data_IF_934193160678
#
_entry.id   IF_934193160678
#
_cell.length_a   1.000
_cell.length_b   1.000
_cell.length_c   1.000
_cell.angle_alpha   90.00
_cell.angle_beta   90.00
_cell.angle_gamma   90.00
#
_symmetry.space_group_name_H-M   'P 1'
#
loop_
_entity.id
_entity.type
_entity.pdbx_description
1 polymer ?
#
# COMPACT_ATOMS: atom_id res chain seq x y z
N UNK A 1 15.85 0.51 14.47
CA UNK A 1 15.87 1.60 13.64
C UNK A 1 14.46 1.68 13.96
N UNK A 2 13.27 2.74 14.33
CA UNK A 2 12.44 2.78 14.23
C UNK A 2 11.68 3.67 13.32
N UNK A 3 11.18 2.92 12.05
CA UNK A 3 10.36 3.98 10.79
C UNK A 3 8.95 4.21 11.12
N UNK A 4 8.76 5.62 11.13
CA UNK A 4 7.38 5.77 10.85
C UNK A 4 6.74 6.34 9.90
N UNK A 5 5.58 6.06 9.40
CA UNK A 5 5.03 5.95 7.95
C UNK A 5 3.84 6.58 8.21
N UNK A 6 3.41 8.18 7.62
CA UNK A 6 2.10 9.00 7.76
C UNK A 6 1.02 8.15 6.39
N UNK A 7 -0.13 8.13 6.12
CA UNK A 7 -0.66 8.15 5.32
C UNK A 7 -0.95 9.36 4.54
N UNK A 8 -0.34 9.15 2.77
CA UNK A 8 -0.94 10.62 2.14
C UNK A 8 -1.35 9.86 0.77
N UNK A 9 -1.84 10.74 0.57
CA UNK A 9 -2.93 11.15 -1.03
C UNK A 9 -1.96 10.75 -2.28
N UNK A 10 -1.95 10.13 -2.73
CA UNK A 10 -0.89 10.20 -4.30
C UNK A 10 -1.72 10.71 -5.27
N UNK A 11 -0.95 10.92 -6.63
CA UNK A 11 -1.56 12.14 -7.51
C UNK A 11 -2.57 11.16 -8.34
N UNK A 12 -2.59 9.67 -8.34
CA UNK A 12 -3.51 9.15 -8.79
C UNK A 12 -4.88 9.08 -8.56
N UNK A 13 -4.98 9.11 -6.81
CA UNK A 13 -6.21 9.18 -5.73
C UNK A 13 -6.76 10.66 -6.38
N UNK A 14 -5.91 11.93 -6.18
CA UNK A 14 -6.68 12.80 -6.81
C UNK A 14 -7.03 12.93 -8.18
N UNK A 15 -6.46 12.42 -9.12
CA UNK A 15 -7.26 12.67 -10.56
C UNK A 15 -8.10 11.68 -10.71
N UNK A 16 -8.23 10.75 -10.23
CA UNK A 16 -9.34 9.49 -9.93
C UNK A 16 -10.79 10.08 -9.53
N UNK A 17 -10.26 10.89 -7.55
CA UNK A 17 -11.55 11.63 -7.29
C UNK A 17 -12.08 12.88 -8.26
N UNK A 18 -11.20 13.65 -9.23
CA UNK A 18 -11.42 14.77 -9.88
C UNK A 18 -12.30 14.44 -10.90
N UNK A 19 -11.86 13.57 -11.53
CA UNK A 19 -12.85 13.07 -13.00
C UNK A 19 -13.74 12.40 -12.31
N UNK A 20 -14.19 11.61 -11.49
CA UNK A 20 -15.32 11.15 -11.02
C UNK A 20 -16.53 12.63 -10.34
N UNK A 21 -16.04 13.56 -9.70
CA UNK A 21 -16.46 14.93 -9.22
C UNK A 21 -16.57 15.91 -10.68
N UNK A 22 -16.42 15.66 -11.60
CA UNK A 22 -16.35 16.43 -12.39
C UNK A 22 -16.95 15.72 -13.68
N UNK A 23 -17.04 14.30 -13.98
CA UNK A 23 -18.37 13.70 -14.71
C UNK A 23 -19.37 13.65 -13.86
N UNK A 24 -19.59 13.50 -12.73
CA UNK A 24 -20.79 13.68 -12.09
C UNK A 24 -21.27 15.50 -12.64
N UNK A 25 -21.00 16.22 -12.47
CA UNK A 25 -21.23 17.67 -12.26
C UNK A 25 -21.91 17.60 -13.80
N UNK A 26 -20.70 17.77 -14.74
CA UNK A 26 -21.46 17.57 -15.99
C UNK A 26 -22.65 16.57 -16.87
N UNK A 27 -23.15 15.25 -15.97
CA UNK A 27 -24.40 15.14 -15.42
C UNK A 27 -25.72 15.79 -15.28
N UNK A 28 -25.43 16.12 -14.33
CA UNK A 28 -25.80 17.24 -13.58
C UNK A 28 -26.37 18.31 -14.43
N UNK A 29 -25.10 19.18 -14.89
CA UNK A 29 -25.35 20.34 -15.43
C UNK A 29 -25.88 20.43 -16.54
N UNK A 30 -26.14 19.31 -17.93
CA UNK A 30 -26.26 19.24 -18.95
C UNK A 30 -27.75 18.34 -19.08
N UNK A 31 -28.73 19.59 -19.51
CA UNK A 31 -29.95 19.39 -19.27
C UNK A 31 -30.34 17.74 -20.24
N UNK A 32 -31.07 16.48 -19.52
CA UNK A 32 -30.89 15.70 -19.86
C UNK A 32 -31.85 15.11 -19.09
N UNK A 33 -32.59 13.33 -18.98
CA UNK A 33 -33.79 12.79 -18.14
C UNK A 33 -33.10 13.03 -16.90
N UNK A 34 -34.54 12.82 -15.95
CA UNK A 34 -34.07 13.20 -14.62
C UNK A 34 -33.38 11.72 -13.93
N UNK A 35 -33.44 10.58 -14.67
CA UNK A 35 -32.65 9.42 -14.06
C UNK A 35 -30.72 9.53 -14.58
N UNK A 36 -30.59 10.19 -15.36
CA UNK A 36 -29.53 10.75 -15.27
C UNK A 36 -28.74 12.01 -14.36
N UNK A 37 -29.65 12.57 -14.31
CA UNK A 37 -28.97 13.95 -13.03
C UNK A 37 -29.05 13.22 -11.71
N UNK A 38 -29.94 12.04 -11.22
CA UNK A 38 -29.66 11.04 -10.21
C UNK A 38 -28.55 10.49 -9.85
N UNK A 39 -28.48 9.75 -11.05
CA UNK A 39 -26.87 8.88 -11.52
C UNK A 39 -25.69 10.03 -11.57
N UNK A 40 -26.24 11.54 -11.40
CA UNK A 40 -25.30 12.35 -11.66
C UNK A 40 -24.49 12.28 -10.10
N UNK A 41 -25.60 12.79 -9.63
CA UNK A 41 -25.30 13.02 -7.88
C UNK A 41 -24.91 12.12 -7.25
N UNK A 42 -25.26 10.74 -7.48
CA UNK A 42 -24.67 9.32 -7.02
C UNK A 42 -22.58 9.81 -7.50
N UNK A 43 -22.48 9.80 -8.80
CA UNK A 43 -21.22 9.91 -8.91
C UNK A 43 -20.13 10.87 -8.45
N UNK A 44 -21.14 11.73 -8.24
CA UNK A 44 -20.56 12.96 -7.56
C UNK A 44 -20.11 13.36 -6.10
N UNK A 45 -20.65 12.72 -5.68
CA UNK A 45 -21.01 12.14 -3.92
C UNK A 45 -19.76 10.70 -3.80
N UNK A 46 -19.69 9.99 -4.77
CA UNK A 46 -18.82 8.80 -4.65
C UNK A 46 -17.36 9.46 -4.77
N UNK A 47 -17.26 10.29 -5.80
CA UNK A 47 -16.00 11.16 -5.87
C UNK A 47 -15.47 11.86 -4.63
N UNK A 48 -16.36 12.85 -4.28
CA UNK A 48 -16.00 13.48 -3.54
C UNK A 48 -15.65 12.26 -1.70
N UNK A 49 -16.19 11.10 -1.68
CA UNK A 49 -15.98 10.42 -0.64
C UNK A 49 -14.54 9.88 -1.26
N UNK A 50 -14.06 9.56 -1.98
CA UNK A 50 -13.29 8.75 -2.57
C UNK A 50 -11.85 9.62 -2.18
N UNK A 51 -12.33 11.27 -2.58
CA UNK A 51 -11.19 12.28 -2.49
C UNK A 51 -10.52 12.45 -0.63
N UNK A 52 -11.72 11.91 -0.26
CA UNK A 52 -11.34 12.13 1.59
C UNK A 52 -10.95 10.52 1.99
N UNK A 53 -10.98 9.65 1.41
CA UNK A 53 -10.75 8.20 2.11
C UNK A 53 -9.64 8.10 1.10
N UNK A 54 -9.60 7.88 0.18
CA UNK A 54 -8.21 7.64 -0.46
C UNK A 54 -6.61 8.20 -0.11
N UNK A 55 -6.04 7.51 0.62
CA UNK A 55 -4.45 7.72 0.91
C UNK A 55 -3.55 6.38 0.79
N UNK A 56 -3.38 6.21 -0.56
CA UNK A 56 -2.52 5.07 -1.06
C UNK A 56 -0.79 5.12 -0.74
N UNK A 57 -0.45 6.29 -0.61
CA UNK A 57 0.90 6.38 -0.26
C UNK A 57 1.40 6.89 1.00
N UNK A 58 2.50 6.14 1.08
CA UNK A 58 3.17 6.47 3.01
C UNK A 58 4.18 6.81 2.32
N UNK A 59 4.16 8.09 3.23
CA UNK A 59 5.25 9.01 3.84
C UNK A 59 5.85 8.87 4.72
N UNK A 60 7.22 8.81 4.41
CA UNK A 60 8.54 8.47 5.89
C UNK A 60 8.52 10.06 6.62
N UNK A 61 8.02 9.72 7.82
CA UNK A 61 8.17 11.04 8.58
C UNK A 61 9.19 11.69 8.70
N UNK A 62 10.29 11.04 8.82
CA UNK A 62 12.30 11.42 9.29
C UNK A 62 12.45 12.42 7.74
N UNK A 63 12.29 11.43 6.51
CA UNK A 63 12.43 12.15 5.37
C UNK A 63 11.67 12.59 4.35
N UNK A 64 10.30 12.42 4.50
CA UNK A 64 9.75 12.97 3.68
C UNK A 64 9.37 12.23 2.29
N UNK A 65 9.98 11.33 2.08
CA UNK A 65 10.11 10.60 1.05
C UNK A 65 8.80 9.59 1.03
N UNK A 66 8.59 9.34 -0.26
CA UNK A 66 6.82 8.43 -0.54
C UNK A 66 7.27 7.03 -0.86
N UNK A 67 6.85 6.45 -0.30
CA UNK A 67 6.84 5.05 -0.74
C UNK A 67 5.37 3.86 -0.59
N UNK A 68 5.44 3.18 -1.96
CA UNK A 68 4.03 2.09 -2.15
C UNK A 68 4.14 1.18 -1.23
N UNK A 69 3.21 1.01 -0.41
CA UNK A 69 2.99 -0.48 0.57
C UNK A 69 2.65 -1.54 0.02
N UNK A 70 3.24 -2.45 0.15
CA UNK A 70 2.63 -3.99 -0.09
C UNK A 70 3.03 -4.86 0.97
N UNK A 71 1.50 -5.45 1.01
CA UNK A 71 1.87 -6.57 2.41
C UNK A 71 1.48 -8.18 1.69
N UNK A 72 2.32 -9.15 2.14
CA UNK A 72 2.62 -9.98 2.26
C UNK A 72 2.36 -11.17 3.08
N UNK A 73 2.18 -12.19 2.64
CA UNK A 73 1.34 -12.96 4.11
C UNK A 73 1.79 -14.43 3.48
N UNK A 74 2.93 -15.01 5.35
CA UNK A 74 3.21 -15.98 4.63
C UNK A 74 3.09 -17.22 6.11
N UNK A 75 3.16 -18.52 5.90
CA UNK A 75 2.94 -19.61 7.49
C UNK A 75 3.80 -19.04 8.15
N UNK A 76 3.97 -19.16 9.41
CA UNK A 76 4.58 -19.10 10.49
C UNK A 76 5.75 -20.28 10.75
N UNK A 77 5.70 -21.11 9.98
CA UNK A 77 6.86 -21.99 9.75
C UNK A 77 7.96 -21.60 9.14
N UNK A 78 7.89 -20.50 7.86
CA UNK A 78 8.61 -19.62 6.94
C UNK A 78 9.24 -18.61 8.35
N UNK A 79 9.11 -18.10 9.30
CA UNK A 79 9.43 -17.25 9.80
C UNK A 79 10.92 -17.04 9.87
N UNK A 80 11.60 -18.13 10.11
CA UNK A 80 13.27 -18.30 10.34
C UNK A 80 13.91 -17.61 9.26
N UNK A 81 13.17 -18.61 8.01
CA UNK A 81 13.80 -18.31 6.91
C UNK A 81 13.56 -16.97 6.22
N UNK A 82 12.45 -16.13 6.79
CA UNK A 82 12.14 -14.85 6.02
C UNK A 82 13.01 -13.79 6.89
N UNK A 83 12.96 -13.67 7.91
CA UNK A 83 14.39 -13.33 9.15
C UNK A 83 15.57 -13.30 8.60
N UNK A 84 16.24 -14.70 7.84
CA UNK A 84 17.45 -15.25 8.02
C UNK A 84 17.41 -14.46 6.48
N UNK A 85 16.67 -14.50 5.31
CA UNK A 85 16.72 -13.64 4.12
C UNK A 85 17.12 -12.25 4.28
N UNK A 86 16.09 -11.74 4.82
CA UNK A 86 16.30 -10.20 4.94
C UNK A 86 17.69 -10.01 5.58
N UNK A 87 18.12 -10.45 6.70
CA UNK A 87 19.46 -10.29 7.38
C UNK A 87 20.52 -10.48 6.17
N UNK A 88 20.84 -10.99 5.12
CA UNK A 88 21.67 -11.83 4.60
C UNK A 88 21.42 -11.08 2.85
N UNK A 89 20.74 -11.98 1.96
CA UNK A 89 20.37 -11.66 0.48
C UNK A 89 19.36 -11.81 0.18
N UNK A 90 17.90 -10.70 0.22
CA UNK A 90 16.65 -10.62 -0.66
C UNK A 90 16.46 -11.19 -1.78
N UNK A 91 17.42 -10.66 -2.61
CA UNK A 91 17.38 -10.99 -3.56
C UNK A 91 16.83 -12.44 -4.09
N UNK A 92 17.98 -13.45 -4.02
CA UNK A 92 18.35 -15.03 -4.13
C UNK A 92 16.70 -15.68 -2.97
N UNK A 93 16.01 -14.97 -2.24
CA UNK A 93 14.76 -15.95 -1.50
C UNK A 93 13.66 -16.00 -2.70
N UNK A 94 12.78 -16.86 -2.60
CA UNK A 94 11.55 -16.94 -3.15
C UNK A 94 10.29 -16.21 -2.17
N UNK A 95 9.96 -14.65 -2.66
CA UNK A 95 9.27 -14.38 -1.98
C UNK A 95 7.65 -14.30 -2.34
N UNK A 96 7.44 -15.74 -3.50
CA UNK A 96 5.65 -16.16 -3.48
C UNK A 96 4.94 -16.12 -2.48
N UNK A 97 3.60 -16.09 -2.56
CA UNK A 97 2.78 -16.40 -1.18
C UNK A 97 2.45 -17.60 -1.78
N UNK A 98 2.35 -18.69 -0.10
CA UNK A 98 2.05 -19.89 -0.43
C UNK A 98 0.94 -20.28 -0.54
N UNK A 99 -0.25 -19.46 -0.09
CA UNK A 99 -1.57 -19.24 -0.42
C UNK A 99 -2.06 -18.89 1.11
N UNK A 100 -3.38 -19.47 1.91
CA UNK A 100 -4.26 -18.24 2.49
C UNK A 100 -3.97 -18.30 3.69
N UNK A 101 -2.49 -18.37 4.12
CA UNK A 101 -2.50 -18.63 5.76
C UNK A 101 -1.56 -16.95 5.62
N UNK A 102 -2.29 -16.03 6.25
CA UNK A 102 -2.27 -14.90 7.11
C UNK A 102 -1.65 -14.94 8.53
N UNK A 103 -0.43 -16.02 9.09
CA UNK A 103 0.00 -16.02 10.43
C UNK A 103 1.21 -15.27 10.63
N UNK A 104 1.76 -14.85 9.16
CA UNK A 104 3.01 -13.94 9.22
C UNK A 104 2.78 -12.88 7.97
N UNK A 105 3.16 -11.43 8.86
CA UNK A 105 2.84 -10.29 7.57
C UNK A 105 4.27 -9.86 7.52
N UNK A 106 4.37 -9.40 5.77
CA UNK A 106 5.39 -9.09 5.73
C UNK A 106 5.67 -7.83 5.08
N UNK A 107 5.01 -6.33 5.54
CA UNK A 107 5.42 -5.13 5.37
C UNK A 107 6.02 -4.38 4.26
N UNK A 108 6.07 -4.35 3.10
CA UNK A 108 7.31 -3.99 2.17
C UNK A 108 6.78 -2.45 1.44
N UNK A 109 7.66 -1.55 2.41
CA UNK A 109 7.59 -0.21 1.74
C UNK A 109 8.57 0.27 0.51
N UNK A 110 8.62 0.06 -0.53
CA UNK A 110 9.27 0.56 -1.62
C UNK A 110 9.28 1.84 -2.20
N UNK A 111 10.18 2.57 -2.69
CA UNK A 111 10.56 3.37 -3.50
C UNK A 111 11.26 3.56 -4.99
N UNK A 112 10.98 3.42 -5.96
CA UNK A 112 11.71 3.40 -7.23
C UNK A 112 12.37 4.74 -7.47
N UNK A 113 12.00 6.15 -7.15
CA UNK A 113 12.74 7.27 -7.30
C UNK A 113 13.72 7.03 -6.34
N UNK A 114 13.92 6.64 -5.10
CA UNK A 114 15.05 6.75 -4.58
C UNK A 114 15.79 5.05 -4.04
N UNK A 115 15.54 4.31 -5.13
CA UNK A 115 15.98 3.65 -5.16
C UNK A 115 15.95 2.19 -3.19
N UNK A 116 14.88 2.43 -3.03
CA UNK A 116 14.90 1.83 -1.55
C UNK A 116 13.94 1.56 -1.19
N UNK A 117 14.13 0.13 0.11
CA UNK A 117 12.68 -0.66 0.47
C UNK A 117 13.13 -0.79 1.71
N UNK A 118 11.99 -0.39 2.67
CA UNK A 118 12.16 -1.13 4.03
C UNK A 118 10.80 -1.77 4.22
N UNK A 119 11.57 -3.09 4.99
CA UNK A 119 10.78 -4.14 5.40
C UNK A 119 10.64 -4.09 6.83
N UNK A 120 9.36 -4.48 7.32
CA UNK A 120 8.78 -4.56 8.74
C UNK A 120 8.03 -6.29 8.94
N UNK A 121 8.34 -6.88 9.48
CA UNK A 121 7.40 -8.25 9.46
C UNK A 121 7.05 -8.33 11.10
N UNK A 122 5.38 -8.74 11.13
CA UNK A 122 4.47 -9.12 12.09
C UNK A 122 4.00 -10.11 12.23
N UNK A 123 4.02 -11.07 13.25
CA UNK A 123 3.36 -12.15 13.96
C UNK A 123 1.88 -11.76 14.51
N UNK A 124 0.84 -13.08 13.41
CA UNK A 124 -0.37 -12.94 13.85
C UNK A 124 -0.63 -13.59 14.82
N UNK A 125 -0.70 -13.08 16.42
CA UNK A 125 -1.12 -13.84 17.60
C UNK A 125 -2.38 -13.85 17.42
N UNK A 126 -3.09 -14.39 18.59
CA UNK A 126 -4.89 -14.72 18.39
C UNK A 126 -5.03 -12.82 18.57
N UNK A 127 -6.23 -12.44 17.30
CA UNK A 127 -6.67 -10.91 17.62
C UNK A 127 -5.37 -9.22 17.29
N UNK A 128 -4.34 -9.89 17.08
CA UNK A 128 -3.46 -8.74 16.58
C UNK A 128 -1.99 -9.56 15.96
N UNK A 129 -1.59 -8.51 14.99
CA UNK A 129 -0.50 -8.55 14.35
C UNK A 129 0.69 -7.49 15.32
N UNK A 130 2.00 -8.63 15.96
CA UNK A 130 2.84 -8.04 16.91
C UNK A 130 3.89 -7.96 15.97
N UNK A 131 4.78 -6.98 16.04
CA UNK A 131 6.02 -6.65 15.34
C UNK A 131 6.77 -7.94 15.55
N UNK A 132 6.93 -8.28 14.98
CA UNK A 132 8.43 -9.61 15.28
C UNK A 132 9.59 -9.42 14.66
N UNK A 133 9.73 -8.52 14.44
CA UNK A 133 11.24 -8.17 13.77
C UNK A 133 11.84 -6.50 13.85
N UNK A 134 12.86 -6.09 13.53
CA UNK A 134 13.69 -4.88 13.33
C UNK A 134 13.20 -4.49 11.98
N UNK A 135 13.34 -3.73 11.61
CA UNK A 135 13.25 -2.84 9.96
C UNK A 135 14.98 -2.84 9.60
N UNK A 136 14.34 -3.54 7.93
CA UNK A 136 15.15 -4.14 7.16
C UNK A 136 15.51 -2.67 6.14
N UNK A 137 16.76 -2.37 5.36
CA UNK A 137 16.77 -1.49 4.56
C UNK A 137 17.36 -1.94 3.26
N UNK A 138 17.00 -2.05 2.33
CA UNK A 138 17.40 -2.99 1.06
C UNK A 138 17.13 -1.90 0.09
N UNK A 139 18.19 -2.14 -1.10
CA UNK A 139 18.27 -1.20 -2.24
C UNK A 139 17.07 -2.41 -2.94
N UNK A 140 16.49 -1.11 -3.51
CA UNK A 140 15.36 -1.80 -4.80
C UNK A 140 16.31 -3.09 -5.77
N UNK A 141 17.02 -2.47 -6.50
CA UNK A 141 18.12 -3.74 -7.18
C UNK A 141 18.16 -5.42 -6.39
N UNK A 142 18.75 -5.36 -5.35
CA UNK A 142 18.83 -6.17 -4.29
C UNK A 142 17.41 -6.70 -3.34
N UNK A 143 16.43 -6.43 -4.07
CA UNK A 143 15.05 -6.61 -3.39
C UNK A 143 14.50 -8.09 -4.23
N UNK A 144 14.80 -8.83 -4.88
CA UNK A 144 14.30 -9.25 -5.92
C UNK A 144 12.97 -9.91 -6.49
N UNK A 145 12.04 -10.67 -6.22
CA UNK A 145 10.61 -10.30 -6.34
C UNK A 145 10.12 -10.15 -5.08
N UNK A 146 10.52 -9.82 -4.24
CA UNK A 146 10.03 -8.96 -2.74
C UNK A 146 9.22 -7.69 -3.50
N UNK A 147 9.39 -6.79 -4.11
CA UNK A 147 8.97 -5.97 -4.39
C UNK A 147 7.59 -5.75 -5.76
N UNK A 148 7.49 -7.42 -6.44
CA UNK A 148 6.90 -7.49 -7.47
C UNK A 148 5.09 -7.75 -6.36
#
# INVERSE_FOLDING_TARGET
MDKEFSRVRSARDLVLSAVLILAGLACILVPSSIAISILGCFILIVGIVLMCVLKTVRKDKETGINYHLKHKFYPKARKSEILAALGTDPANHDWTESGSEESLRVDVYYSQQHNSVFVHCFEYIPYEYISCSDWYKIDLDKSGNLTK
#
